data_IF_919773984649
#
_entry.id   IF_919773984649
#
_cell.length_a   1.000
_cell.length_b   1.000
_cell.length_c   1.000
_cell.angle_alpha   90.00
_cell.angle_beta   90.00
_cell.angle_gamma   90.00
#
_symmetry.space_group_name_H-M   'P 1'
#
loop_
_entity.id
_entity.type
_entity.pdbx_description
1 polymer ?
#
# COMPACT_ATOMS: atom_id res chain seq x y z
N UNK A 1 26.66 5.29 -14.14
CA UNK A 1 26.34 3.69 -14.01
C UNK A 1 26.35 3.21 -12.80
N UNK A 2 25.23 3.05 -12.27
CA UNK A 2 25.62 2.11 -10.88
C UNK A 2 26.00 0.73 -10.65
N UNK A 3 26.87 0.63 -10.33
CA UNK A 3 27.38 -0.88 -9.95
C UNK A 3 27.69 -1.31 -8.75
N UNK A 4 26.86 -1.76 -8.71
CA UNK A 4 26.97 -2.58 -7.36
C UNK A 4 27.48 -4.15 -7.74
N UNK A 5 28.47 -4.69 -6.64
CA UNK A 5 29.13 -5.91 -6.37
C UNK A 5 28.30 -7.08 -6.14
N UNK A 6 28.33 -7.80 -7.08
CA UNK A 6 27.96 -9.39 -6.92
C UNK A 6 28.24 -10.23 -5.71
N UNK A 7 27.86 -9.54 -4.39
CA UNK A 7 28.90 -10.34 -3.50
C UNK A 7 27.09 -10.70 -2.36
N UNK A 8 27.55 -11.41 -1.64
CA UNK A 8 26.58 -12.12 -0.67
C UNK A 8 25.53 -10.78 0.32
N UNK A 9 26.71 -10.18 1.02
CA UNK A 9 26.50 -9.01 1.04
C UNK A 9 25.85 -7.66 0.66
N UNK A 10 25.85 -7.12 -0.45
CA UNK A 10 25.60 -6.51 -1.59
C UNK A 10 24.00 -6.89 -1.76
N UNK A 11 24.09 -8.65 -2.06
CA UNK A 11 22.36 -8.80 -2.40
C UNK A 11 21.42 -8.88 -0.97
N UNK A 12 22.00 -9.48 0.41
CA UNK A 12 21.41 -8.59 1.73
C UNK A 12 20.93 -7.26 1.59
N UNK A 13 21.66 -6.43 1.14
CA UNK A 13 21.39 -5.09 1.57
C UNK A 13 20.27 -4.79 0.32
N UNK A 14 20.19 -5.23 -0.35
CA UNK A 14 19.59 -4.65 -1.75
C UNK A 14 18.19 -5.45 -1.17
N UNK A 15 17.87 -6.48 -0.93
CA UNK A 15 17.02 -7.10 -0.11
C UNK A 15 16.48 -6.48 1.15
N UNK A 16 16.89 -6.02 1.12
CA UNK A 16 16.42 -5.05 2.92
C UNK A 16 16.20 -4.06 2.48
N UNK A 17 16.64 -3.18 1.62
CA UNK A 17 16.60 -1.75 1.04
C UNK A 17 14.64 -2.05 0.34
N UNK A 18 15.04 -3.29 -0.06
CA UNK A 18 13.45 -3.91 -1.03
C UNK A 18 12.41 -3.72 -0.05
N UNK A 19 12.83 -4.93 1.60
CA UNK A 19 11.58 -4.68 2.50
C UNK A 19 11.58 -3.11 2.90
N UNK A 20 12.64 -2.34 3.00
CA UNK A 20 11.91 -0.69 3.68
C UNK A 20 11.18 -0.25 2.61
N UNK A 21 11.69 -0.27 1.44
CA UNK A 21 11.01 0.49 0.63
C UNK A 21 9.59 0.08 -0.29
N UNK A 22 9.36 -1.20 0.57
CA UNK A 22 8.18 -1.94 0.07
C UNK A 22 7.76 -2.57 -1.22
N UNK A 23 9.17 -2.22 -1.90
CA UNK A 23 9.06 -3.11 -3.80
C UNK A 23 9.66 -4.53 -3.91
N UNK A 24 10.01 -5.08 -2.64
CA UNK A 24 9.88 -6.43 -1.98
C UNK A 24 9.33 -7.07 -1.01
N UNK A 25 8.51 -7.98 -0.95
CA UNK A 25 8.20 -8.16 -0.08
C UNK A 25 8.90 -9.94 0.94
N UNK A 26 8.35 -10.26 2.02
CA UNK A 26 9.21 -11.34 2.85
C UNK A 26 9.18 -12.56 2.05
N UNK A 27 7.87 -12.92 1.71
CA UNK A 27 8.17 -14.09 0.69
C UNK A 27 8.22 -13.80 -0.90
N UNK A 28 9.08 -13.08 -1.15
CA UNK A 28 9.96 -13.00 -2.68
C UNK A 28 8.80 -12.00 -3.54
N UNK A 29 7.58 -11.99 -3.37
CA UNK A 29 6.70 -11.30 -4.28
C UNK A 29 7.18 -10.09 -4.74
N UNK A 30 6.95 -9.58 -5.62
CA UNK A 30 7.54 -8.27 -6.50
C UNK A 30 6.34 -7.16 -6.67
N UNK A 31 6.47 -6.02 -6.22
CA UNK A 31 5.92 -4.72 -6.41
C UNK A 31 6.05 -4.20 -6.98
N UNK A 32 5.91 -4.24 -8.31
CA UNK A 32 6.55 -4.01 -10.10
C UNK A 32 6.21 -2.28 -9.89
N UNK A 33 5.19 -2.16 -9.60
CA UNK A 33 4.74 -0.38 -9.60
C UNK A 33 5.38 0.20 -9.02
N UNK A 34 5.70 -0.15 -7.40
CA UNK A 34 6.58 0.51 -6.39
C UNK A 34 7.59 0.71 -6.90
N UNK A 35 8.61 0.01 -7.19
CA UNK A 35 9.89 -0.46 -7.51
C UNK A 35 9.82 1.11 -8.55
N UNK A 36 8.97 0.39 -10.06
CA UNK A 36 9.07 1.84 -11.40
C UNK A 36 9.50 3.19 -10.86
N UNK A 37 8.77 3.38 -9.83
CA UNK A 37 8.40 4.88 -9.17
C UNK A 37 10.06 5.69 -9.37
N UNK A 38 10.79 4.85 -8.96
CA UNK A 38 12.25 5.20 -8.71
C UNK A 38 13.63 4.88 -10.08
N UNK A 39 12.54 4.90 -11.03
CA UNK A 39 13.11 4.83 -12.89
C UNK A 39 12.60 5.46 -13.58
N UNK A 40 12.95 6.49 -14.28
CA UNK A 40 12.70 7.19 -15.61
C UNK A 40 12.97 6.31 -16.84
N UNK A 41 12.22 5.75 -17.38
CA UNK A 41 12.36 5.22 -18.89
C UNK A 41 12.43 6.54 -19.73
N UNK A 42 13.24 5.97 -20.70
CA UNK A 42 13.44 6.93 -22.03
C UNK A 42 12.35 7.01 -22.85
N UNK A 43 11.62 8.15 -22.85
CA UNK A 43 10.16 8.68 -23.73
C UNK A 43 10.56 8.16 -24.85
N UNK A 44 11.50 7.43 -25.60
CA UNK A 44 11.83 6.94 -26.98
C UNK A 44 11.85 5.49 -27.15
N UNK A 45 11.92 5.16 -25.63
CA UNK A 45 11.91 3.73 -25.64
C UNK A 45 10.96 3.13 -24.90
N UNK A 46 9.59 2.33 -26.06
CA UNK A 46 8.25 1.52 -25.75
C UNK A 46 8.69 -0.02 -25.21
N UNK A 47 9.65 -0.37 -25.22
CA UNK A 47 10.18 -1.86 -24.74
C UNK A 47 11.07 -2.00 -23.34
N UNK A 48 11.02 -1.06 -23.10
CA UNK A 48 12.04 -1.18 -21.59
C UNK A 48 10.95 -2.47 -21.03
N UNK A 49 10.09 -1.79 -20.61
CA UNK A 49 9.45 -2.89 -19.90
C UNK A 49 9.25 -4.19 -19.89
N UNK A 50 8.93 -4.71 -21.42
CA UNK A 50 9.07 -5.94 -21.48
C UNK A 50 10.49 -7.17 -21.24
N UNK A 51 11.36 -5.71 -21.86
CA UNK A 51 13.24 -6.13 -21.79
C UNK A 51 13.22 -6.50 -20.47
N UNK A 52 12.46 -5.58 -19.18
CA UNK A 52 13.06 -5.60 -17.59
C UNK A 52 12.20 -6.97 -17.47
N UNK A 53 11.36 -7.02 -17.63
CA UNK A 53 10.39 -8.96 -17.47
C UNK A 53 11.30 -9.73 -17.50
N UNK A 54 11.78 -9.84 -19.35
CA UNK A 54 12.61 -10.61 -19.91
C UNK A 54 13.92 -11.28 -19.07
N UNK A 55 14.42 -10.03 -18.64
CA UNK A 55 15.31 -10.51 -18.10
C UNK A 55 15.51 -10.89 -16.50
N UNK A 56 14.69 -10.21 -15.75
CA UNK A 56 13.77 -10.89 -14.30
C UNK A 56 13.72 -12.23 -14.75
N UNK A 57 13.07 -12.97 -15.33
CA UNK A 57 12.29 -14.38 -15.91
C UNK A 57 14.02 -14.70 -16.06
N UNK A 58 14.63 -14.87 -16.99
CA UNK A 58 15.58 -14.99 -17.33
C UNK A 58 16.69 -15.14 -15.84
N UNK A 59 17.03 -14.01 -14.69
CA UNK A 59 18.05 -13.81 -13.84
C UNK A 59 17.73 -14.29 -12.61
N UNK A 60 16.20 -14.04 -12.35
CA UNK A 60 15.53 -14.15 -10.84
C UNK A 60 14.65 -15.48 -10.78
N UNK A 61 15.32 -16.67 -11.27
CA UNK A 61 14.36 -17.35 -10.92
C UNK A 61 13.70 -17.91 -9.69
N UNK A 62 12.38 -18.71 -9.88
CA UNK A 62 11.36 -18.66 -8.66
C UNK A 62 12.72 -19.10 -7.18
N UNK A 63 13.19 -20.13 -8.15
CA UNK A 63 13.95 -21.54 -7.51
C UNK A 63 15.27 -20.70 -6.47
N UNK A 64 15.70 -19.97 -6.45
CA UNK A 64 16.69 -18.88 -6.21
C UNK A 64 16.79 -18.46 -4.65
N UNK A 65 17.70 -18.00 -3.99
CA UNK A 65 17.13 -17.53 -2.76
C UNK A 65 16.65 -16.19 -2.96
N UNK A 66 15.69 -15.84 -2.48
CA UNK A 66 15.51 -14.63 -2.17
C UNK A 66 16.24 -13.34 -2.00
N UNK A 67 17.61 -13.42 -1.63
CA UNK A 67 18.24 -12.14 -1.51
C UNK A 67 19.40 -12.18 -2.74
N UNK A 68 18.86 -13.28 -3.72
CA UNK A 68 19.69 -13.40 -5.01
C UNK A 68 18.93 -12.99 -5.80
N UNK A 69 17.65 -13.19 -5.82
CA UNK A 69 16.34 -12.71 -6.92
C UNK A 69 15.83 -11.26 -6.82
N UNK A 70 16.07 -10.91 -5.10
CA UNK A 70 15.86 -9.34 -5.38
C UNK A 70 17.17 -8.59 -5.59
N UNK A 71 18.15 -9.16 -5.65
CA UNK A 71 19.16 -8.51 -6.16
C UNK A 71 19.02 -8.47 -7.83
N UNK A 72 19.26 -9.46 -8.51
CA UNK A 72 19.10 -9.64 -10.03
C UNK A 72 18.16 -8.77 -10.51
N UNK A 73 16.69 -8.64 -9.85
CA UNK A 73 15.62 -7.88 -10.18
C UNK A 73 16.15 -6.32 -10.08
N UNK A 74 16.49 -6.09 -8.85
CA UNK A 74 16.97 -4.93 -9.26
C UNK A 74 18.19 -4.03 -10.52
N UNK A 75 19.02 -5.24 -10.43
CA UNK A 75 20.10 -5.06 -11.40
C UNK A 75 18.66 -4.96 -12.83
N UNK A 76 18.32 -6.05 -13.33
CA UNK A 76 17.40 -5.83 -14.34
C UNK A 76 16.84 -4.70 -14.70
N UNK A 77 16.09 -3.74 -13.77
CA UNK A 77 15.77 -2.61 -13.90
C UNK A 77 16.77 -1.55 -14.07
N UNK A 78 17.54 -1.32 -13.34
CA UNK A 78 18.81 -0.98 -13.69
C UNK A 78 19.56 -0.40 -15.07
N UNK A 79 19.49 -1.60 -15.54
CA UNK A 79 20.39 -2.43 -17.15
C UNK A 79 19.07 -2.09 -18.29
N UNK A 80 17.76 -2.28 -17.90
CA UNK A 80 16.65 -2.28 -18.73
C UNK A 80 15.28 -1.57 -19.11
N UNK A 81 15.20 -1.09 -17.95
CA UNK A 81 13.75 -0.11 -17.58
C UNK A 81 14.17 1.33 -17.34
N UNK A 82 15.32 2.12 -17.17
CA UNK A 82 15.57 3.21 -16.87
C UNK A 82 16.60 3.91 -16.17
N UNK A 83 16.93 5.17 -16.00
CA UNK A 83 17.25 6.06 -15.21
C UNK A 83 17.27 5.82 -13.76
N UNK A 84 18.10 5.54 -12.48
CA UNK A 84 17.37 5.54 -11.13
C UNK A 84 17.62 7.04 -10.65
N UNK A 85 16.20 7.54 -10.49
CA UNK A 85 15.75 8.66 -9.90
C UNK A 85 16.62 8.74 -8.51
N UNK A 86 17.74 9.55 -8.18
CA UNK A 86 17.76 9.95 -7.13
C UNK A 86 16.90 11.40 -6.16
N UNK A 87 15.33 11.01 -6.52
CA UNK A 87 14.71 12.13 -5.33
C UNK A 87 13.95 11.37 -4.17
N UNK A 88 13.45 12.05 -3.39
CA UNK A 88 12.54 11.41 -2.32
C UNK A 88 11.40 11.11 -3.02
N UNK A 89 10.78 9.70 -2.57
CA UNK A 89 9.33 9.34 -2.72
C UNK A 89 8.85 8.85 -1.90
N UNK A 90 7.65 8.75 -2.03
CA UNK A 90 6.18 8.06 -1.14
C UNK A 90 6.83 6.76 -0.93
N UNK A 91 6.45 5.97 0.27
CA UNK A 91 6.55 4.57 0.44
C UNK A 91 5.68 4.05 0.85
N UNK A 92 4.71 2.70 0.18
CA UNK A 92 3.38 2.15 0.90
C UNK A 92 3.68 1.79 1.91
N UNK A 93 2.92 1.91 2.89
CA UNK A 93 2.87 1.50 4.31
C UNK A 93 2.75 -0.10 4.20
N UNK A 94 3.65 -0.98 5.58
CA UNK A 94 3.55 -1.96 5.59
C UNK A 94 2.38 -2.52 6.48
N UNK A 95 2.26 -3.62 6.46
CA UNK A 95 1.12 -3.87 7.25
C UNK A 95 0.81 -4.16 8.77
N UNK A 96 2.12 -3.95 9.02
CA UNK A 96 2.47 -3.87 10.42
C UNK A 96 1.81 -2.10 10.84
N UNK A 97 2.51 -1.23 9.79
CA UNK A 97 2.24 0.27 9.80
C UNK A 97 0.82 0.63 9.69
N UNK A 98 0.14 -0.39 8.80
CA UNK A 98 -1.55 -0.50 8.49
C UNK A 98 -2.46 -0.94 9.52
N UNK A 99 -1.77 -1.93 10.77
CA UNK A 99 -2.22 -2.19 11.47
C UNK A 99 -2.44 -1.59 13.04
N UNK A 100 -1.14 -0.69 13.27
CA UNK A 100 -0.86 0.59 13.95
C UNK A 100 -1.74 1.41 13.75
N UNK A 101 -1.79 1.70 12.55
CA UNK A 101 -2.69 3.07 11.76
C UNK A 101 -4.04 2.79 12.14
N UNK A 102 -5.18 1.16 12.18
CA UNK A 102 -6.41 1.26 12.44
C UNK A 102 -6.19 0.70 13.97
N UNK A 103 -5.59 0.35 14.77
CA UNK A 103 -5.48 0.17 16.28
C UNK A 103 -5.31 1.76 16.56
N UNK A 104 -4.96 2.75 16.19
CA UNK A 104 -5.02 3.89 16.62
C UNK A 104 -6.31 4.89 16.38
N UNK A 105 -7.05 3.97 15.27
CA UNK A 105 -8.00 4.85 14.70
C UNK A 105 -9.35 4.30 15.70
N UNK A 106 -9.11 2.75 16.11
CA UNK A 106 -10.35 2.10 16.65
C UNK A 106 -10.35 2.89 18.29
N UNK A 107 -9.31 2.88 18.85
CA UNK A 107 -9.30 3.62 20.25
C UNK A 107 -9.40 4.91 20.18
N UNK A 108 -9.10 5.87 19.04
CA UNK A 108 -9.26 7.65 19.19
C UNK A 108 -11.01 7.31 18.91
N UNK A 109 -12.16 6.64 18.50
CA UNK A 109 -12.93 6.82 18.12
C UNK A 109 -14.03 5.94 18.89
N UNK A 110 -13.17 5.38 19.99
CA UNK A 110 -13.89 3.93 21.40
C UNK A 110 -14.88 3.06 20.34
N UNK A 111 -14.05 2.45 19.07
CA UNK A 111 -14.82 1.23 18.65
C UNK A 111 -14.67 -0.35 18.64
N UNK A 112 -15.03 -0.64 19.57
CA UNK A 112 -14.63 -2.15 19.80
C UNK A 112 -14.31 -3.04 18.41
N UNK A 113 -13.02 -3.46 18.50
CA UNK A 113 -12.13 -4.42 17.86
C UNK A 113 -13.53 -5.25 17.12
N UNK A 114 -14.42 -5.96 18.06
CA UNK A 114 -15.29 -7.03 17.77
C UNK A 114 -16.53 -6.33 16.43
N UNK A 115 -16.22 -5.44 16.70
CA UNK A 115 -17.28 -3.95 15.46
C UNK A 115 -16.37 -3.96 14.13
N UNK A 116 -15.03 -3.72 13.75
CA UNK A 116 -14.33 -3.97 13.06
C UNK A 116 -14.16 -4.96 12.43
N UNK A 117 -14.37 -6.24 13.14
CA UNK A 117 -14.26 -7.22 12.62
C UNK A 117 -15.98 -7.74 11.98
N UNK A 118 -16.19 -7.59 12.25
CA UNK A 118 -17.86 -7.69 11.90
C UNK A 118 -18.04 -6.72 10.52
N UNK A 119 -17.87 -5.50 10.49
CA UNK A 119 -17.86 -4.94 8.93
C UNK A 119 -16.80 -5.45 8.16
N UNK A 120 -15.69 -5.88 8.36
CA UNK A 120 -14.47 -6.87 7.27
C UNK A 120 -15.89 -7.49 6.46
N UNK A 121 -16.70 -7.97 7.21
CA UNK A 121 -17.32 -9.40 6.35
C UNK A 121 -17.81 -8.98 5.50
N UNK A 122 -18.22 -7.97 4.80
CA UNK A 122 -18.70 -6.99 3.66
C UNK A 122 -18.29 -5.54 3.67
N UNK A 123 -18.25 -5.16 2.23
CA UNK A 123 -18.17 -3.88 2.18
C UNK A 123 -18.87 -2.45 2.39
N UNK A 124 -20.09 -3.64 2.02
CA UNK A 124 -21.12 -2.27 2.21
C UNK A 124 -21.39 -1.94 3.89
N UNK A 125 -21.10 -2.94 4.85
CA UNK A 125 -20.97 -2.40 6.54
C UNK A 125 -20.91 -1.21 6.70
N UNK A 126 -19.26 -1.00 5.87
CA UNK A 126 -18.65 0.61 6.63
C UNK A 126 -19.33 1.49 5.72
N UNK A 127 -20.56 1.77 5.07
CA UNK A 127 -21.27 2.92 5.03
C UNK A 127 -22.54 2.56 5.67
N UNK A 128 -22.62 1.86 6.60
CA UNK A 128 -24.08 1.70 7.20
C UNK A 128 -24.31 2.53 8.59
N UNK A 129 -23.00 2.90 9.43
CA UNK A 129 -23.51 3.49 10.36
C UNK A 129 -22.23 4.56 10.57
N UNK A 130 -22.59 5.00 11.75
CA UNK A 130 -21.54 6.80 11.76
C UNK A 130 -20.73 6.49 12.05
N UNK A 131 -20.39 5.45 13.28
CA UNK A 131 -18.86 4.66 13.28
C UNK A 131 -18.01 4.32 12.27
N UNK A 132 -18.84 3.36 11.56
CA UNK A 132 -18.27 2.69 10.33
C UNK A 132 -17.26 3.63 9.29
N UNK A 133 -18.39 4.48 9.01
CA UNK A 133 -17.49 6.05 7.83
C UNK A 133 -16.65 6.82 8.77
N UNK A 134 -16.86 7.07 10.11
CA UNK A 134 -15.77 7.85 10.75
C UNK A 134 -14.44 7.32 10.91
N UNK A 135 -14.47 5.36 11.10
CA UNK A 135 -13.13 4.81 11.28
C UNK A 135 -12.69 5.24 9.88
N UNK A 136 -13.22 4.45 8.60
CA UNK A 136 -12.78 4.57 7.57
C UNK A 136 -12.21 6.33 6.93
N UNK A 137 -12.54 7.32 7.39
CA UNK A 137 -12.27 8.56 7.51
C UNK A 137 -11.16 8.69 8.30
N UNK A 138 -11.15 8.24 9.13
CA UNK A 138 -9.80 8.59 10.57
C UNK A 138 -8.42 7.43 10.21
N UNK A 139 -9.13 6.03 9.32
CA UNK A 139 -7.54 5.31 8.42
C UNK A 139 -6.90 5.62 7.95
N UNK A 140 -7.36 6.77 7.07
CA UNK A 140 -7.48 6.92 5.46
C UNK A 140 -6.92 8.38 5.61
N UNK A 141 -7.21 9.10 5.95
CA UNK A 141 -6.26 10.62 6.82
C UNK A 141 -5.05 9.87 7.46
N UNK A 142 -4.70 9.36 8.78
CA UNK A 142 -3.52 8.73 9.40
C UNK A 142 -2.68 8.06 8.02
N UNK A 143 -3.62 7.05 7.19
CA UNK A 143 -2.42 6.60 6.66
C UNK A 143 -2.14 7.33 5.24
N UNK A 144 -2.63 8.63 5.04
CA UNK A 144 -1.81 9.60 4.36
C UNK A 144 -2.93 9.33 2.88
N UNK A 145 -3.74 8.96 2.84
CA UNK A 145 -3.95 8.36 1.60
C UNK A 145 -5.62 9.50 1.25
N UNK A 146 -5.54 10.17 2.28
CA UNK A 146 -7.11 11.23 2.15
C UNK A 146 -7.06 12.96 2.80
N UNK A 147 -7.53 13.59 2.43
CA UNK A 147 -7.40 14.92 3.53
C UNK A 147 -8.96 15.31 3.17
N UNK A 148 -9.80 16.09 4.07
CA UNK A 148 -11.26 16.43 4.00
C UNK A 148 -11.07 17.68 2.75
N UNK A 149 -9.85 18.27 2.68
CA UNK A 149 -9.62 19.54 1.56
C UNK A 149 -10.19 19.07 0.34
N UNK A 150 -8.83 17.70 0.34
CA UNK A 150 -9.05 17.22 -0.83
C UNK A 150 -9.11 15.88 -1.71
N UNK A 151 -9.84 15.37 -0.77
CA UNK A 151 -10.17 13.78 -0.62
C UNK A 151 -9.62 12.95 -0.87
N UNK A 152 -9.82 11.30 -1.42
CA UNK A 152 -8.80 10.39 -1.31
C UNK A 152 -7.85 10.89 -2.94
N UNK A 153 -6.29 10.90 -2.42
CA UNK A 153 -4.99 11.01 -3.05
C UNK A 153 -4.85 10.05 -3.91
N UNK A 154 -4.82 9.94 -5.80
CA UNK A 154 -4.91 8.77 -6.50
C UNK A 154 -3.73 8.45 -6.48
N UNK A 155 -2.71 9.20 -6.57
CA UNK A 155 -1.49 8.81 -6.78
C UNK A 155 -0.85 7.70 -5.94
N UNK A 156 -1.35 8.10 -4.59
CA UNK A 156 -0.94 7.52 -3.46
C UNK A 156 -2.10 6.32 -2.92
N UNK A 157 -3.21 5.58 -3.67
CA UNK A 157 -3.99 4.61 -3.73
C UNK A 157 -3.42 3.87 -4.16
N UNK A 158 -3.25 4.40 -5.57
CA UNK A 158 -2.17 3.43 -6.28
C UNK A 158 -1.25 2.95 -6.06
N UNK A 159 0.13 3.41 -5.74
CA UNK A 159 1.21 3.19 -4.95
C UNK A 159 0.86 2.30 -4.10
N UNK A 160 0.02 2.57 -3.05
CA UNK A 160 -0.06 1.36 -1.97
C UNK A 160 -0.98 0.42 -2.37
N UNK A 161 -2.00 0.16 -3.48
CA UNK A 161 -2.66 -1.01 -3.65
C UNK A 161 -2.04 -1.46 -4.94
N UNK A 162 -1.57 -0.46 -5.82
CA UNK A 162 -1.43 -1.33 -7.29
C UNK A 162 -2.67 -0.76 -8.10
N UNK A 163 -3.00 -1.20 -9.68
CA UNK A 163 -3.79 -0.63 -10.28
C UNK A 163 -4.98 -1.46 -9.63
N UNK A 164 -5.97 -0.66 -9.92
CA UNK A 164 -7.51 -1.49 -9.19
C UNK A 164 -7.75 -2.31 -10.54
N UNK A 165 -7.57 -3.17 -10.42
CA UNK A 165 -7.74 -4.63 -11.80
C UNK A 165 -7.29 -4.10 -12.99
N UNK A 166 -6.64 -5.33 -14.06
CA UNK A 166 -6.29 -4.53 -15.54
C UNK A 166 -7.29 -4.01 -16.33
N UNK A 167 -8.39 -4.09 -16.38
CA UNK A 167 -9.73 -3.91 -16.91
C UNK A 167 -10.16 -2.09 -16.68
N UNK A 168 -9.70 -2.06 -15.71
CA UNK A 168 -10.34 -0.48 -15.27
C UNK A 168 -9.38 0.79 -16.25
N UNK A 169 -10.25 1.36 -16.67
CA UNK A 169 -9.39 2.61 -17.34
C UNK A 169 -8.85 3.31 -16.28
N UNK A 170 -7.73 3.27 -15.86
CA UNK A 170 -6.80 4.41 -15.20
C UNK A 170 -6.68 5.61 -15.55
N UNK A 171 -8.10 6.32 -15.86
CA UNK A 171 -8.18 7.42 -15.56
C UNK A 171 -7.83 8.33 -14.03
N UNK A 172 -7.07 8.78 -13.85
CA UNK A 172 -6.85 9.48 -12.39
C UNK A 172 -8.01 10.35 -12.26
N UNK A 173 -8.68 11.24 -13.80
CA UNK A 173 -9.92 12.45 -13.03
C UNK A 173 -10.87 11.69 -12.67
N UNK A 174 -11.60 10.32 -13.37
CA UNK A 174 -12.75 9.68 -12.67
C UNK A 174 -13.09 9.57 -11.71
N UNK A 175 -12.19 9.34 -10.51
CA UNK A 175 -12.46 9.40 -9.29
C UNK A 175 -12.44 10.79 -8.45
N UNK A 176 -11.83 11.71 -9.32
CA UNK A 176 -11.42 13.15 -9.02
C UNK A 176 -12.96 13.84 -8.95
N UNK A 177 -13.67 13.43 -10.68
CA UNK A 177 -15.07 14.15 -11.13
C UNK A 177 -16.08 13.68 -10.28
N UNK A 178 -15.65 12.02 -9.93
CA UNK A 178 -16.70 11.20 -8.86
C UNK A 178 -16.92 12.19 -7.49
N UNK A 179 -15.56 12.00 -6.73
CA UNK A 179 -15.50 13.05 -5.15
C UNK A 179 -15.94 14.55 -5.61
N UNK A 180 -15.91 14.92 -6.92
CA UNK A 180 -16.47 16.49 -6.85
C UNK A 180 -18.11 16.50 -6.96
N UNK A 181 -18.36 15.30 -7.39
CA UNK A 181 -19.81 15.08 -7.49
C UNK A 181 -20.57 15.07 -5.98
N UNK A 182 -19.92 14.51 -5.50
CA UNK A 182 -20.11 13.52 -4.09
C UNK A 182 -20.14 14.88 -3.15
N UNK A 183 -19.10 15.92 -3.28
CA UNK A 183 -19.22 17.31 -2.44
C UNK A 183 -20.20 18.15 -2.14
N UNK A 184 -20.82 17.86 -3.79
CA UNK A 184 -22.33 18.94 -3.73
C UNK A 184 -23.07 18.34 -3.19
N UNK A 185 -23.46 16.97 -2.85
CA UNK A 185 -24.69 16.45 -2.33
C UNK A 185 -24.78 17.06 -0.41
N UNK A 186 -23.57 17.65 -0.15
CA UNK A 186 -23.41 17.85 1.18
C UNK A 186 -23.54 17.20 2.33
N UNK A 187 -22.99 16.10 2.46
CA UNK A 187 -22.33 14.64 3.11
C UNK A 187 -21.64 15.71 4.48
N UNK A 188 -21.94 15.09 5.56
CA UNK A 188 -20.83 15.18 6.62
C UNK A 188 -19.24 14.83 6.12
N UNK A 189 -18.78 15.06 6.84
CA UNK A 189 -17.09 14.52 6.55
C UNK A 189 -17.03 13.13 6.39
N UNK A 190 -17.19 12.39 7.53
CA UNK A 190 -17.06 10.82 7.68
C UNK A 190 -18.15 10.54 6.54
N UNK A 191 -18.98 10.67 6.34
CA UNK A 191 -20.04 9.98 5.12
C UNK A 191 -19.30 10.46 3.63
N UNK A 192 -18.72 11.61 3.65
CA UNK A 192 -18.07 11.75 2.27
C UNK A 192 -16.98 11.13 2.29
N UNK A 193 -16.31 10.87 2.97
CA UNK A 193 -15.02 10.00 3.02
C UNK A 193 -15.23 8.37 2.53
N UNK A 194 -16.32 8.20 3.44
CA UNK A 194 -16.65 6.77 3.06
C UNK A 194 -17.56 6.46 1.86
N UNK A 195 -18.02 7.61 1.05
CA UNK A 195 -18.67 7.20 0.30
C UNK A 195 -17.64 7.45 -0.90
N UNK A 196 -16.55 8.64 -0.96
CA UNK A 196 -15.54 8.25 -1.95
C UNK A 196 -14.48 7.50 -2.06
N UNK A 197 -14.55 6.79 -1.12
CA UNK A 197 -13.66 5.59 -0.83
C UNK A 197 -14.62 4.50 -1.58
N UNK A 198 -15.78 4.02 -1.08
CA UNK A 198 -16.85 3.01 -1.44
C UNK A 198 -16.80 3.22 -3.26
N UNK A 199 -17.56 4.58 -3.20
CA UNK A 199 -17.84 5.16 -4.94
C UNK A 199 -16.69 4.69 -5.89
N UNK A 200 -16.01 5.79 -5.56
CA UNK A 200 -14.72 6.32 -6.04
C UNK A 200 -13.65 5.81 -6.18
N UNK A 201 -12.81 5.10 -5.25
CA UNK A 201 -11.56 4.42 -5.17
C UNK A 201 -11.67 3.17 -4.92
N UNK A 202 -12.86 2.20 -5.42
CA UNK A 202 -12.73 0.80 -5.26
C UNK A 202 -12.31 0.01 -3.96
N UNK A 203 -13.12 0.66 -2.77
CA UNK A 203 -12.86 0.15 -1.42
C UNK A 203 -13.12 -1.47 -1.40
N UNK A 204 -13.95 -2.40 -2.49
CA UNK A 204 -14.01 -3.54 -2.04
C UNK A 204 -12.64 -4.07 -3.11
N UNK A 205 -11.98 -3.25 -3.45
CA UNK A 205 -10.57 -4.02 -4.45
C UNK A 205 -9.44 -3.47 -3.30
N UNK A 206 -9.66 -2.27 -2.58
CA UNK A 206 -8.85 -2.02 -2.02
C UNK A 206 -8.19 -1.85 -0.68
N UNK A 207 -9.06 -1.20 0.34
CA UNK A 207 -9.30 -1.22 1.57
C UNK A 207 -9.66 -2.05 2.20
N UNK A 208 -11.11 -2.94 1.52
CA UNK A 208 -11.29 -4.45 2.08
C UNK A 208 -10.28 -5.59 2.17
N UNK A 209 -9.46 -5.64 1.24
CA UNK A 209 -8.89 -6.42 1.46
C UNK A 209 -7.08 -6.42 2.33
N UNK A 210 -6.90 -5.03 1.90
CA UNK A 210 -5.96 -4.67 3.63
C UNK A 210 -6.91 -4.39 4.98
N UNK A 211 -7.45 -4.64 4.85
CA UNK A 211 -8.14 -4.89 6.37
C UNK A 211 -8.58 -6.17 6.67
N UNK A 212 -9.06 -7.47 5.41
CA UNK A 212 -8.84 -8.29 5.82
C UNK A 212 -7.30 -8.82 6.02
N UNK A 213 -6.48 -8.68 5.43
CA UNK A 213 -4.49 -9.12 5.82
C UNK A 213 -4.35 -8.69 7.00
N UNK A 214 -4.78 -7.21 7.52
CA UNK A 214 -4.20 -6.60 8.79
C UNK A 214 -5.05 -7.54 9.67
N UNK A 215 -5.84 -8.15 10.05
CA UNK A 215 -6.86 -8.24 10.79
C UNK A 215 -6.09 -9.39 12.14
N UNK A 216 -5.45 -10.28 11.39
CA UNK A 216 -4.65 -11.29 12.28
C UNK A 216 -3.83 -10.43 13.16
N UNK A 217 -2.87 -9.38 12.33
CA UNK A 217 -1.73 -8.90 12.95
C UNK A 217 -2.48 -7.96 14.00
N UNK A 218 -4.05 -7.48 13.64
CA UNK A 218 -4.41 -6.43 15.09
C UNK A 218 -4.56 -7.46 16.08
N UNK A 219 -5.37 -8.38 15.85
CA UNK A 219 -5.91 -9.54 17.29
C UNK A 219 -4.75 -9.82 17.51
N UNK A 220 -3.30 -10.25 17.20
CA UNK A 220 -2.18 -10.03 17.76
C UNK A 220 -1.95 -9.42 19.07
N UNK A 221 -1.81 -8.20 18.33
CA UNK A 221 -1.61 -6.40 19.33
C UNK A 221 -2.55 -6.59 20.37
N UNK A 222 -3.90 -6.86 19.81
CA UNK A 222 -5.05 -6.16 20.94
C UNK A 222 -5.43 -7.48 22.06
N UNK A 223 -4.38 -8.82 21.77
CA UNK A 223 -4.50 -9.54 22.81
C UNK A 223 -3.07 -9.70 23.80
N UNK A 224 -2.15 -9.08 23.23
CA UNK A 224 -1.05 -9.03 23.84
C UNK A 224 -1.51 -8.57 25.55
N UNK A 225 -1.32 -9.46 26.89
CA UNK A 225 -1.66 -8.96 28.26
C UNK A 225 -0.52 -7.75 28.75
N UNK A 226 -1.05 -6.53 28.76
CA UNK A 226 -0.14 -5.78 29.53
C UNK A 226 1.22 -6.34 30.18
N UNK A 227 1.96 -6.48 29.96
CA UNK A 227 2.99 -6.87 30.67
C UNK A 227 3.28 -6.11 32.13
N UNK A 228 2.77 -6.38 33.02
CA UNK A 228 2.60 -5.49 34.77
C UNK A 228 3.73 -5.32 34.95
N UNK A 229 4.34 -4.57 34.77
CA UNK A 229 5.69 -3.63 35.71
C UNK A 229 5.74 -3.90 37.04
N UNK A 230 6.40 -5.57 37.36
CA UNK A 230 6.40 -5.97 38.68
C UNK A 230 7.65 -4.90 38.99
N UNK A 231 6.19 -3.98 40.27
CA UNK A 231 7.48 -3.09 40.94
C UNK A 231 8.15 -3.92 42.24
N UNK A 232 9.63 -4.00 41.91
CA UNK A 232 10.49 -4.89 42.50
C UNK A 232 10.26 -3.91 44.11
N UNK A 233 9.44 -3.83 45.30
CA UNK A 233 10.13 -3.56 46.67
C UNK A 233 11.04 -4.86 47.23
#
# INVERSE_FOLDING_TARGET
MYNYSNDAKTKQMLRCVGLILQWWKSDGTLNEHVLAQYFMPDTSDSDYYNRTYRCIERKAPVDDDLCSRAFETFQCYLQQYGELLNCPKVVPLSDERLTETIHFCLDVLDIPFSDFEQWTSSSELFLHTEPARCLLRCFTIRAGLYSDQHGPFADRFKLQFGAPKPDVFDNELEGDYCVARLRREGHDACSLAARSLYECYYFADTLLPTFERILPLLRLVLHQPEVETAEME
#
